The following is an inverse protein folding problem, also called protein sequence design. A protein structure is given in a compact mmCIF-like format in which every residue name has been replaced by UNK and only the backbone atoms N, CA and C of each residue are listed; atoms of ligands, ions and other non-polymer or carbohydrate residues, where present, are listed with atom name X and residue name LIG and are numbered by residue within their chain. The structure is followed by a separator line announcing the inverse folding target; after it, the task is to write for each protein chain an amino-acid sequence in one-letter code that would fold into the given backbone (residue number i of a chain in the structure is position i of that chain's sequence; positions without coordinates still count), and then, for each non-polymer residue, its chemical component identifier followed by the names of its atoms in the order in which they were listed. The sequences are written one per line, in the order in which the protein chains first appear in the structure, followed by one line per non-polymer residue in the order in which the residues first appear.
data_IF_838465772437
#
_entry.id   IF_838465772437
#
_cell.length_a   1.000
_cell.length_b   1.000
_cell.length_c   1.000
_cell.angle_alpha   90.00
_cell.angle_beta   90.00
_cell.angle_gamma   90.00
#
_symmetry.space_group_name_H-M   'P 1'
#
loop_
_entity.id
_entity.type
_entity.pdbx_description
1 polymer ?
#
# COMPACT_ATOMS: atom_id res chain seq x y z
N UNK A 1 -25.26 14.15 4.89
CA UNK A 1 -24.65 12.69 4.45
C UNK A 1 -23.15 12.28 4.92
N UNK A 2 -22.82 11.34 5.30
CA UNK A 2 -21.15 11.01 5.77
C UNK A 2 -20.94 10.79 4.69
N UNK A 3 -19.84 11.63 4.30
CA UNK A 3 -18.80 10.55 3.21
C UNK A 3 -18.04 9.72 3.72
N UNK A 4 -17.85 8.88 3.11
CA UNK A 4 -16.96 7.32 3.59
C UNK A 4 -15.75 7.71 2.63
N UNK A 5 -14.61 7.75 3.06
CA UNK A 5 -13.19 7.63 2.56
C UNK A 5 -12.80 6.31 2.55
N UNK A 6 -13.22 5.49 1.39
CA UNK A 6 -12.63 4.05 1.09
C UNK A 6 -10.86 4.22 1.18
N UNK A 7 -9.97 4.03 2.28
CA UNK A 7 -8.59 3.65 2.27
C UNK A 7 -8.16 2.29 1.80
N UNK A 8 -6.71 2.43 0.90
CA UNK A 8 -5.91 0.92 0.52
C UNK A 8 -6.06 0.24 1.62
N UNK A 9 -5.79 -1.06 1.96
CA UNK A 9 -5.03 -1.53 3.70
C UNK A 9 -6.93 -1.58 4.30
N UNK A 10 -7.82 -1.03 4.31
CA UNK A 10 -9.29 -0.95 5.31
C UNK A 10 -9.69 -2.22 5.19
N UNK A 11 -10.17 -3.06 6.36
CA UNK A 11 -10.90 -4.10 6.18
C UNK A 11 -12.30 -3.62 6.17
N UNK A 12 -13.48 -4.16 5.23
CA UNK A 12 -14.74 -3.81 4.70
C UNK A 12 -15.63 -5.26 4.59
N UNK A 13 -16.87 -4.67 4.62
CA UNK A 13 -17.68 -5.61 4.18
C UNK A 13 -18.75 -5.84 3.32
N UNK A 14 -19.52 -6.33 2.35
CA UNK A 14 -20.14 -6.39 1.56
C UNK A 14 -21.83 -6.18 2.60
N UNK A 15 -22.62 -5.01 1.39
CA UNK A 15 -23.74 -4.78 2.18
C UNK A 15 -24.68 -6.22 1.88
N UNK A 16 -25.65 -7.17 2.60
CA UNK A 16 -25.71 -8.13 2.82
C UNK A 16 -25.15 -9.28 3.02
N UNK A 17 -23.65 -9.51 2.89
CA UNK A 17 -22.64 -10.27 3.46
C UNK A 17 -23.25 -10.92 4.37
N UNK A 18 -23.23 -12.40 4.63
CA UNK A 18 -24.02 -13.26 5.62
C UNK A 18 -22.51 -12.84 6.70
N UNK A 19 -23.39 -12.95 7.80
CA UNK A 19 -22.24 -12.58 8.93
C UNK A 19 -21.46 -14.34 9.57
N UNK A 20 -21.59 -15.04 8.80
CA UNK A 20 -20.50 -16.06 9.04
C UNK A 20 -19.43 -15.38 7.85
N UNK A 21 -19.71 -14.56 6.39
CA UNK A 21 -18.21 -14.55 6.26
C UNK A 21 -17.52 -13.70 6.36
N UNK A 22 -16.06 -14.06 6.20
CA UNK A 22 -14.89 -13.31 6.52
C UNK A 22 -14.56 -11.81 6.28
N UNK A 23 -14.06 -11.05 6.72
CA UNK A 23 -13.83 -9.64 6.19
C UNK A 23 -12.81 -9.66 4.70
N UNK A 24 -13.41 -8.21 4.38
CA UNK A 24 -12.81 -7.99 2.65
C UNK A 24 -11.69 -7.19 2.81
N UNK A 25 -10.36 -6.71 2.44
CA UNK A 25 -9.44 -6.15 2.31
C UNK A 25 -9.40 -5.35 1.25
N UNK A 26 -9.51 -3.53 1.41
CA UNK A 26 -9.47 -2.74 0.32
C UNK A 26 -8.19 -2.67 -0.30
N UNK A 27 -7.83 -3.30 -1.89
CA UNK A 27 -6.48 -3.45 -2.52
C UNK A 27 -6.68 -1.96 -3.20
N UNK A 28 -7.40 -1.39 -3.52
CA UNK A 28 -7.19 -0.52 -4.70
C UNK A 28 -8.77 0.35 -4.84
N UNK A 29 -9.28 1.84 -4.71
CA UNK A 29 -10.19 2.25 -4.73
C UNK A 29 -9.75 3.30 -6.24
N UNK A 30 -10.88 3.45 -7.20
CA UNK A 30 -10.97 3.82 -8.66
C UNK A 30 -12.62 4.45 -8.38
N UNK A 31 -12.35 5.78 -7.85
CA UNK A 31 -13.69 6.60 -8.36
C UNK A 31 -14.96 5.75 -7.42
N UNK A 32 -15.81 5.11 -8.42
CA UNK A 32 -16.86 4.63 -7.80
C UNK A 32 -17.06 2.57 -7.32
N UNK A 33 -15.42 2.64 -7.97
CA UNK A 33 -15.23 1.16 -7.64
C UNK A 33 -14.25 0.78 -6.86
N UNK A 34 -14.31 -0.42 -6.17
CA UNK A 34 -13.23 -1.35 -5.42
C UNK A 34 -12.85 -2.35 -5.64
N UNK A 35 -11.49 -2.93 -5.25
CA UNK A 35 -11.14 -3.86 -5.60
C UNK A 35 -10.51 -4.61 -4.05
N UNK A 36 -11.65 -6.01 -3.79
CA UNK A 36 -11.43 -6.26 -2.76
C UNK A 36 -10.63 -7.64 -3.05
N UNK A 37 -10.10 -7.75 -1.37
CA UNK A 37 -9.28 -9.11 -1.86
C UNK A 37 -9.34 -9.42 -0.29
N UNK A 38 -9.76 -11.45 -0.78
CA UNK A 38 -9.58 -12.02 1.05
C UNK A 38 -8.42 -12.40 1.19
N UNK A 39 -8.06 -13.15 2.76
CA UNK A 39 -7.38 -12.96 2.73
C UNK A 39 -6.94 -14.72 2.53
N UNK A 40 -7.79 -15.19 2.56
CA UNK A 40 -8.04 -17.02 1.97
C UNK A 40 -7.16 -17.14 0.74
N UNK A 41 -7.80 -16.20 -0.10
CA UNK A 41 -7.85 -16.02 -1.53
C UNK A 41 -6.28 -16.16 -2.28
N UNK A 42 -5.95 -16.55 -3.36
CA UNK A 42 -4.81 -16.56 -4.18
C UNK A 42 -4.29 -14.85 -4.36
N UNK A 43 -3.48 -14.63 -4.58
CA UNK A 43 -3.14 -13.11 -4.99
C UNK A 43 -3.19 -12.56 -5.91
N UNK A 44 -3.42 -13.60 -6.82
CA UNK A 44 -4.03 -13.18 -8.02
C UNK A 44 -5.58 -12.72 -8.02
N UNK A 45 -6.49 -13.26 -7.14
CA UNK A 45 -7.70 -13.08 -7.09
C UNK A 45 -8.26 -12.39 -6.37
N UNK A 46 -9.40 -11.06 -7.18
CA UNK A 46 -9.78 -9.93 -6.91
C UNK A 46 -11.04 -9.79 -6.84
N UNK A 47 -11.79 -9.27 -6.18
CA UNK A 47 -13.44 -8.78 -6.87
C UNK A 47 -13.58 -6.99 -7.07
N UNK A 48 -13.75 -6.87 -8.03
CA UNK A 48 -14.43 -5.21 -7.63
C UNK A 48 -16.12 -5.42 -7.51
N UNK A 49 -15.86 -4.48 -6.40
CA UNK A 49 -17.70 -4.31 -6.45
C UNK A 49 -17.17 -2.52 -6.86
N UNK A 50 -18.73 -2.10 -6.53
CA UNK A 50 -19.34 -0.75 -5.92
C UNK A 50 -19.17 -0.18 -4.87
N UNK A 51 -18.49 1.01 -4.60
CA UNK A 51 -18.73 1.53 -3.65
C UNK A 51 -19.49 1.37 -2.70
N UNK A 52 -21.02 1.56 -3.17
CA UNK A 52 -22.53 1.44 -2.57
C UNK A 52 -22.84 0.49 -1.77
N UNK A 53 -22.03 -0.77 -2.48
CA UNK A 53 -22.47 -2.66 -2.00
C UNK A 53 -20.94 -2.67 -1.07
N UNK A 54 -20.50 -1.63 -0.20
CA UNK A 54 -19.86 -2.13 0.68
C UNK A 54 -19.94 -1.70 2.14
N UNK A 55 -20.41 -2.05 3.27
CA UNK A 55 -20.27 -1.90 4.63
C UNK A 55 -18.62 -1.57 4.97
N UNK A 56 -19.11 -0.30 6.22
CA UNK A 56 -17.64 -0.64 6.40
C UNK A 56 -18.14 -1.34 8.01
N UNK A 57 -16.95 -2.17 7.86
CA UNK A 57 -17.10 -3.25 9.34
C UNK A 57 -16.71 -2.57 10.11
N UNK A 58 -17.86 -2.97 11.33
CA UNK A 58 -17.89 -2.28 12.81
C UNK A 58 -16.14 -2.49 13.47
N UNK A 59 -15.51 -3.44 13.45
CA UNK A 59 -14.42 -3.69 13.90
C UNK A 59 -13.38 -2.18 13.30
N UNK A 60 -13.26 -1.36 14.41
CA UNK A 60 -12.37 -0.71 14.35
C UNK A 60 -11.20 -0.54 13.39
N UNK A 61 -10.85 0.69 12.76
CA UNK A 61 -9.85 0.45 11.77
C UNK A 61 -8.38 0.12 12.37
N UNK A 62 -8.35 -1.38 12.02
CA UNK A 62 -7.33 -2.03 12.77
C UNK A 62 -6.51 -1.48 10.93
N UNK A 63 -5.83 -0.43 11.15
CA UNK A 63 -4.38 -0.22 11.05
C UNK A 63 -4.17 -1.65 10.92
N UNK A 64 -3.16 -2.37 10.10
CA UNK A 64 -2.55 -3.92 10.01
C UNK A 64 -1.13 -2.44 10.30
N UNK A 65 -0.91 -2.60 11.40
CA UNK A 65 0.53 -2.25 11.83
C UNK A 65 1.40 -2.89 11.29
N UNK A 66 1.92 -2.86 9.78
CA UNK A 66 2.96 -3.05 8.48
C UNK A 66 4.15 -2.46 9.56
N UNK A 67 5.15 -3.58 9.59
CA UNK A 67 6.42 -2.93 10.18
C UNK A 67 6.90 -2.31 9.17
N UNK A 68 6.80 -0.99 8.41
CA UNK A 68 7.36 -0.71 7.87
C UNK A 68 6.99 0.99 7.82
N UNK A 69 7.54 1.35 9.30
CA UNK A 69 7.77 2.51 9.43
C UNK A 69 9.69 2.34 9.11
N UNK A 70 9.77 2.43 7.72
CA UNK A 70 10.98 2.07 7.42
C UNK A 70 11.58 4.04 7.16
N UNK A 71 11.73 4.31 8.29
CA UNK A 71 12.81 5.51 8.59
C UNK A 71 14.20 5.26 7.46
N UNK A 72 13.54 5.78 6.28
CA UNK A 72 14.74 6.10 5.29
C UNK A 72 15.23 7.13 5.46
N UNK A 73 16.55 7.13 6.86
CA UNK A 73 17.35 8.05 6.76
C UNK A 73 18.01 8.69 5.53
N UNK A 74 17.23 10.12 5.45
CA UNK A 74 18.03 10.80 4.20
C UNK A 74 19.81 10.35 4.34
N UNK A 75 19.83 10.10 3.47
CA UNK A 75 21.25 9.12 2.66
C UNK A 75 22.12 10.91 2.74
N UNK A 76 23.26 10.88 2.92
CA UNK A 76 24.12 11.98 3.21
C UNK A 76 24.91 12.05 1.91
N UNK A 77 24.35 13.29 1.44
CA UNK A 77 24.68 13.99 0.22
C UNK A 77 26.02 13.36 -0.39
N UNK A 78 26.55 12.74 -1.23
CA UNK A 78 27.61 12.72 -1.67
C UNK A 78 28.21 14.31 -1.96
N UNK A 79 29.56 14.25 -1.50
CA UNK A 79 30.66 15.68 -1.88
C UNK A 79 30.17 15.97 -3.05
N UNK A 80 30.44 17.38 -3.33
CA UNK A 80 30.33 18.00 -4.69
C UNK A 80 31.97 18.09 -5.54
N UNK A 81 31.20 17.37 -6.80
CA UNK A 81 32.84 16.69 -7.83
C UNK A 81 33.51 18.16 -7.76
N UNK A 82 34.72 18.22 -7.07
CA UNK A 82 36.01 18.90 -7.22
C UNK A 82 37.28 17.97 -7.58
N UNK A 83 37.10 17.86 -9.27
CA UNK A 83 38.59 18.40 -9.60
C UNK A 83 39.53 18.09 -8.53
N UNK A 84 40.60 17.13 -9.26
CA UNK A 84 41.62 17.42 -10.31
C UNK A 84 42.52 16.24 -10.74
N UNK A 85 42.14 16.28 -12.10
CA UNK A 85 43.52 15.97 -13.11
C UNK A 85 44.54 15.85 -12.17
N UNK A 86 45.67 15.57 -12.29
CA UNK A 86 47.07 14.92 -12.21
C UNK A 86 47.75 14.23 -11.32
N UNK A 87 48.23 13.53 -12.04
CA UNK A 87 49.90 12.27 -11.53
C UNK A 87 48.73 11.20 -11.62
N UNK A 88 49.80 9.88 -12.32
CA UNK A 88 50.83 9.98 -13.09
C UNK A 88 50.98 9.32 -14.41
N UNK A 89 51.62 10.05 -15.68
CA UNK A 89 52.66 9.10 -16.30
C UNK A 89 53.73 8.26 -16.02
N UNK A 90 53.63 7.05 -16.13
CA UNK A 90 54.78 6.36 -15.50
C UNK A 90 54.31 4.96 -14.62
N UNK A 91 54.73 3.54 -15.49
CA UNK A 91 56.02 3.37 -15.91
C UNK A 91 56.00 2.26 -16.94
N UNK A 92 56.54 1.72 -17.42
CA UNK A 92 56.93 0.49 -18.59
C UNK A 92 57.25 -0.31 -17.09
N UNK A 93 57.40 -1.72 -17.65
CA UNK A 93 58.52 -2.54 -17.95
C UNK A 93 58.20 -3.16 -19.83
#
# INVERSE_FOLDING_TARGET
MAAVTLSPGVSVRLKHQPAHWPDFWVVQCQRDRVWLRHLNWPSHLQICVRATQIAIADSLPQRCPLPHSVTVFPMPAPPPAAELLSTALASTP
#
